data_IF_917922692823
#
_entry.id   IF_917922692823
#
_cell.length_a   1.000
_cell.length_b   1.000
_cell.length_c   1.000
_cell.angle_alpha   90.00
_cell.angle_beta   90.00
_cell.angle_gamma   90.00
#
_symmetry.space_group_name_H-M   'P 1'
#
loop_
_entity.id
_entity.type
_entity.pdbx_description
1 polymer ?
#
# COMPACT_ATOMS: atom_id res chain seq x y z
N UNK A 1 -28.60 7.02 4.21
CA UNK A 1 -27.65 7.43 4.39
C UNK A 1 -26.75 5.92 4.83
N UNK A 2 -25.09 5.95 5.02
CA UNK A 2 -24.76 4.53 5.35
C UNK A 2 -25.37 4.30 7.06
N UNK A 3 -25.27 3.66 7.55
CA UNK A 3 -25.85 3.24 9.21
C UNK A 3 -25.09 3.12 10.24
N UNK A 4 -24.00 1.89 9.53
CA UNK A 4 -23.37 1.12 10.21
C UNK A 4 -21.45 1.70 9.93
N UNK A 5 -21.02 2.83 10.85
CA UNK A 5 -20.38 2.99 9.75
C UNK A 5 -19.13 3.67 11.76
N UNK A 6 -17.70 3.52 11.50
CA UNK A 6 -17.13 3.55 12.63
C UNK A 6 -15.73 4.58 12.06
N UNK A 7 -15.23 6.13 12.77
CA UNK A 7 -14.10 6.34 12.36
C UNK A 7 -13.25 6.21 13.37
N UNK A 8 -11.71 6.29 12.64
CA UNK A 8 -10.25 5.84 13.73
C UNK A 8 -10.01 7.35 13.42
N UNK A 9 -8.77 7.40 14.01
CA UNK A 9 -7.57 7.70 14.60
C UNK A 9 -6.68 6.91 13.96
N UNK A 10 -5.50 7.07 13.53
CA UNK A 10 -4.32 6.21 13.50
C UNK A 10 -3.79 5.29 14.39
N UNK A 11 -3.59 4.32 14.37
CA UNK A 11 -3.38 3.06 15.83
C UNK A 11 -4.36 2.60 16.28
N UNK A 12 -5.84 2.91 16.31
CA UNK A 12 -7.33 2.62 16.66
C UNK A 12 -7.75 1.27 16.06
N UNK A 13 -8.86 0.71 15.94
CA UNK A 13 -8.39 -0.86 15.71
C UNK A 13 -9.73 -1.12 16.00
N UNK A 14 -10.59 -2.28 15.47
CA UNK A 14 -11.76 -2.65 16.16
C UNK A 14 -11.57 -4.25 15.21
N UNK A 15 -12.26 -5.18 16.27
CA UNK A 15 -12.68 -6.46 15.96
C UNK A 15 -13.74 -6.43 15.75
N UNK A 16 -13.24 -7.82 14.77
CA UNK A 16 -14.64 -8.00 13.86
C UNK A 16 -14.73 -9.79 13.67
N UNK A 17 -15.31 -11.10 14.15
CA UNK A 17 -15.68 -11.79 13.75
C UNK A 17 -14.29 -12.41 13.68
N UNK A 18 -13.17 -11.94 15.07
CA UNK A 18 -11.46 -12.65 14.84
C UNK A 18 -10.73 -12.19 13.98
N UNK A 19 -11.25 -11.28 13.06
CA UNK A 19 -10.39 -10.30 12.54
C UNK A 19 -10.25 -9.28 13.09
N UNK A 20 -8.93 -8.66 13.17
CA UNK A 20 -8.78 -7.31 14.26
C UNK A 20 -8.00 -6.24 12.67
N UNK A 21 -8.77 -5.54 12.68
CA UNK A 21 -8.29 -4.58 11.65
C UNK A 21 -8.09 -2.52 12.25
N UNK A 22 -6.47 -2.50 11.70
CA UNK A 22 -6.21 -1.64 12.68
C UNK A 22 -5.81 -0.30 11.75
N UNK A 23 -6.37 0.72 11.93
CA UNK A 23 -5.64 2.05 10.57
C UNK A 23 -4.49 2.71 10.72
N UNK A 24 -3.57 2.82 9.49
CA UNK A 24 -2.08 2.24 10.23
C UNK A 24 -1.97 3.91 9.33
N UNK A 25 -0.87 5.25 10.09
CA UNK A 25 -0.34 5.84 9.08
C UNK A 25 0.39 5.66 7.60
N UNK A 26 0.07 7.03 6.88
CA UNK A 26 1.42 7.01 5.66
C UNK A 26 1.46 8.24 5.46
N UNK A 27 1.85 8.45 4.26
CA UNK A 27 1.94 9.97 3.72
C UNK A 27 1.57 10.34 2.57
N UNK A 28 0.17 10.94 2.50
CA UNK A 28 -0.69 11.47 1.96
C UNK A 28 -1.52 12.83 2.00
N UNK A 29 -2.64 12.85 1.67
CA UNK A 29 -3.00 13.90 1.93
C UNK A 29 -5.28 13.73 1.89
N UNK A 30 -6.24 14.45 1.86
CA UNK A 30 -7.33 14.46 1.35
C UNK A 30 -7.79 15.17 0.95
N UNK A 31 -8.60 15.31 0.20
CA UNK A 31 -9.66 16.97 -0.48
C UNK A 31 -11.00 16.50 -1.46
N UNK A 32 -11.78 17.14 -1.55
CA UNK A 32 -13.07 16.86 -2.62
C UNK A 32 -13.68 17.85 -2.78
N UNK A 33 -13.38 18.71 -2.16
CA UNK A 33 -13.90 20.51 -2.78
C UNK A 33 -12.69 21.40 -2.33
N UNK A 34 -13.08 22.55 -2.93
CA UNK A 34 -12.06 23.85 -2.74
C UNK A 34 -11.48 23.91 -1.54
N UNK A 35 -11.64 23.94 -0.12
CA UNK A 35 -11.72 24.47 1.35
C UNK A 35 -11.90 23.26 2.15
N UNK A 36 -11.72 21.75 1.76
CA UNK A 36 -12.21 20.63 2.58
C UNK A 36 -10.71 19.81 2.70
N UNK A 37 -9.35 20.73 1.79
CA UNK A 37 -7.91 20.12 2.07
C UNK A 37 -7.74 19.60 3.17
N UNK A 38 -7.55 18.41 3.52
CA UNK A 38 -6.92 17.50 4.77
C UNK A 38 -8.27 17.65 6.08
N UNK A 39 -9.28 17.55 5.91
CA UNK A 39 -10.37 17.41 6.50
C UNK A 39 -10.80 16.35 7.13
N UNK A 40 -10.62 15.33 6.19
CA UNK A 40 -10.73 13.70 6.52
C UNK A 40 -9.56 12.96 6.78
N UNK A 41 -8.93 11.87 7.55
CA UNK A 41 -7.81 11.59 7.80
C UNK A 41 -7.76 10.48 6.65
N UNK A 42 -6.22 10.46 6.21
CA UNK A 42 -5.69 8.91 5.04
C UNK A 42 -5.38 8.39 6.26
N UNK A 43 -4.97 6.96 5.38
CA UNK A 43 -4.07 5.86 6.08
C UNK A 43 -3.94 4.58 5.16
N UNK A 44 -3.19 3.53 5.41
CA UNK A 44 -3.23 2.60 5.34
C UNK A 44 -4.40 1.54 6.62
N UNK A 45 -4.17 0.18 6.40
CA UNK A 45 -5.02 -0.98 7.07
C UNK A 45 -4.51 -1.92 7.22
N UNK A 46 -3.98 -2.66 8.84
CA UNK A 46 -3.41 -3.30 9.05
C UNK A 46 -4.29 -4.60 9.44
N UNK A 47 -4.36 -5.46 9.05
CA UNK A 47 -5.69 -6.55 9.31
C UNK A 47 -5.16 -7.65 9.85
N UNK A 48 -5.09 -7.95 10.81
CA UNK A 48 -5.10 -9.54 11.98
C UNK A 48 -6.14 -10.26 11.70
N UNK A 49 -5.93 -11.57 11.13
CA UNK A 49 -6.98 -12.65 11.29
C UNK A 49 -6.52 -14.13 11.93
N UNK A 50 -6.58 -14.85 12.35
CA UNK A 50 -5.87 -15.88 13.39
C UNK A 50 -4.81 -16.35 12.77
N UNK A 51 -4.67 -16.94 11.94
CA UNK A 51 -3.91 -17.31 10.40
C UNK A 51 -3.08 -16.59 9.42
N UNK A 52 -3.68 -15.13 9.55
CA UNK A 52 -3.00 -14.19 8.52
C UNK A 52 -3.21 -12.89 9.20
N UNK A 53 -1.98 -12.46 8.53
CA UNK A 53 -1.83 -10.86 8.70
C UNK A 53 -1.79 -10.25 7.38
N UNK A 54 -2.48 -9.02 6.87
CA UNK A 54 -2.34 -8.80 5.71
C UNK A 54 -2.14 -6.85 5.76
N UNK A 55 -1.38 -6.46 5.19
CA UNK A 55 -1.30 -4.85 4.85
C UNK A 55 -1.87 -4.45 3.97
N UNK A 56 -2.81 -3.00 3.88
CA UNK A 56 -2.73 -2.57 2.24
C UNK A 56 -2.28 -1.15 2.83
N UNK A 57 -1.30 -0.45 2.09
CA UNK A 57 -0.92 0.82 2.57
C UNK A 57 -1.47 2.18 1.78
N UNK A 58 -2.64 1.78 0.91
CA UNK A 58 -3.51 2.98 0.60
C UNK A 58 -2.22 3.53 -0.58
N UNK A 59 -3.16 4.88 -0.85
CA UNK A 59 -2.07 5.84 -1.79
C UNK A 59 -1.26 6.45 -0.74
N UNK A 60 -0.11 6.40 -0.92
CA UNK A 60 0.99 7.20 -0.03
C UNK A 60 3.04 7.46 -0.84
N UNK A 61 3.37 8.25 -0.25
CA UNK A 61 4.72 8.50 -0.56
C UNK A 61 6.16 7.91 0.41
N UNK A 62 6.57 7.59 0.58
CA UNK A 62 7.68 6.74 1.14
C UNK A 62 8.27 7.90 2.30
N UNK A 63 7.65 7.09 3.47
CA UNK A 63 8.33 7.33 4.76
C UNK A 63 8.26 6.56 5.77
N UNK A 64 8.73 6.71 7.50
CA UNK A 64 8.98 5.84 8.26
C UNK A 64 8.00 5.55 8.74
N UNK A 65 6.84 5.50 8.56
CA UNK A 65 5.16 4.92 8.83
C UNK A 65 5.54 3.73 8.92
N UNK A 66 6.10 2.75 7.27
CA UNK A 66 5.93 1.57 7.02
C UNK A 66 7.02 0.57 8.22
N UNK A 67 8.19 1.12 8.60
CA UNK A 67 8.79 0.87 9.45
C UNK A 67 8.41 0.81 11.46
N UNK A 68 7.49 2.00 11.17
CA UNK A 68 6.59 2.32 12.56
C UNK A 68 5.63 0.98 12.97
N UNK A 69 5.04 0.80 11.61
CA UNK A 69 3.63 -0.43 11.20
C UNK A 69 4.40 -1.78 11.63
N UNK A 70 5.43 -1.88 11.00
CA UNK A 70 5.67 -3.24 11.30
C UNK A 70 6.41 -3.78 12.80
N UNK A 71 7.04 -2.44 13.30
CA UNK A 71 7.11 -2.57 14.47
C UNK A 71 6.15 -2.63 15.90
N UNK A 72 4.89 -2.03 15.69
CA UNK A 72 4.00 -1.92 16.60
C UNK A 72 3.18 -3.17 16.09
N UNK A 73 2.57 -3.86 14.98
CA UNK A 73 1.62 -4.73 14.80
C UNK A 73 2.70 -5.73 14.05
N UNK A 74 3.63 -6.21 13.87
CA UNK A 74 4.68 -7.42 13.17
C UNK A 74 4.67 -7.49 11.98
N UNK A 75 5.20 -8.44 11.17
CA UNK A 75 5.26 -8.42 9.59
C UNK A 75 4.13 -8.73 8.91
N UNK A 76 3.45 -8.22 8.04
CA UNK A 76 2.19 -8.43 7.22
C UNK A 76 3.07 -10.15 6.45
N UNK A 77 1.96 -10.73 6.09
CA UNK A 77 2.17 -12.02 5.42
C UNK A 77 2.33 -11.56 3.94
N UNK A 78 1.34 -10.98 3.62
CA UNK A 78 0.72 -10.28 2.46
C UNK A 78 0.52 -8.74 2.77
N UNK A 79 1.45 -7.44 1.31
CA UNK A 79 0.76 -6.91 1.31
C UNK A 79 0.80 -5.82 0.16
N UNK A 80 -0.10 -5.36 -0.01
CA UNK A 80 -1.01 -4.84 -1.35
C UNK A 80 -0.23 -3.00 -1.18
N UNK A 81 0.63 -3.21 -2.46
CA UNK A 81 1.24 -1.46 -2.35
C UNK A 81 1.41 -1.20 -4.06
N UNK A 82 1.04 0.45 -3.62
CA UNK A 82 1.00 1.28 -5.10
C UNK A 82 2.11 1.40 -5.46
N UNK A 83 2.33 1.22 -6.92
CA UNK A 83 3.32 1.26 -7.62
C UNK A 83 3.44 2.65 -8.78
N UNK A 84 2.03 2.84 -9.20
CA UNK A 84 1.65 4.15 -10.15
C UNK A 84 1.46 5.63 -9.53
N UNK A 85 1.70 6.31 -10.19
CA UNK A 85 1.10 7.64 -9.78
C UNK A 85 1.97 8.53 -9.43
N UNK A 86 2.95 8.20 -9.62
CA UNK A 86 4.69 8.74 -9.06
C UNK A 86 5.50 9.95 -9.75
N UNK A 87 4.86 10.19 -11.16
CA UNK A 87 5.45 11.04 -11.77
C UNK A 87 4.37 12.77 -12.29
N UNK A 88 5.45 13.79 -12.13
CA UNK A 88 6.91 13.85 -12.14
C UNK A 88 7.25 13.91 -10.74
N UNK A 89 8.51 13.40 -10.17
CA UNK A 89 9.04 13.22 -9.36
C UNK A 89 9.02 13.92 -8.37
N UNK A 90 9.85 15.13 -8.50
CA UNK A 90 9.75 16.20 -7.73
C UNK A 90 8.31 16.51 -7.02
N UNK A 91 7.41 16.67 -7.70
CA UNK A 91 5.98 16.73 -6.74
C UNK A 91 5.61 15.51 -6.84
N UNK A 92 5.23 14.54 -7.29
CA UNK A 92 4.41 13.71 -6.42
C UNK A 92 5.22 12.98 -5.14
N UNK A 93 6.32 12.71 -5.52
CA UNK A 93 6.97 11.77 -4.32
C UNK A 93 7.00 11.90 -2.73
N UNK A 94 6.12 12.97 -2.27
CA UNK A 94 5.35 13.54 -1.35
C UNK A 94 4.32 12.46 -0.84
N UNK A 95 3.69 12.26 -2.09
CA UNK A 95 2.53 11.66 -1.75
C UNK A 95 2.17 10.14 -2.36
N UNK A 96 2.95 9.71 -3.57
CA UNK A 96 3.23 8.64 -3.73
C UNK A 96 4.86 8.26 -4.04
N UNK A 97 4.77 6.82 -3.77
CA UNK A 97 6.30 5.94 -4.35
C UNK A 97 5.96 5.83 -5.28
N UNK A 98 7.33 5.81 -6.07
CA UNK A 98 7.63 5.10 -7.13
C UNK A 98 7.93 3.75 -7.00
N UNK A 99 8.02 2.48 -8.20
CA UNK A 99 8.11 1.35 -7.96
C UNK A 99 9.51 0.84 -7.07
N UNK A 100 10.61 1.79 -6.96
CA UNK A 100 11.60 1.52 -5.96
C UNK A 100 11.06 1.65 -4.80
N UNK A 101 11.05 2.60 -4.39
CA UNK A 101 10.36 2.94 -2.87
C UNK A 101 8.97 1.93 -2.62
N UNK A 102 8.14 1.35 -3.46
CA UNK A 102 7.29 1.02 -3.08
C UNK A 102 8.07 -0.85 -2.87
N UNK A 103 9.18 -1.07 -3.44
CA UNK A 103 9.84 -2.26 -3.00
C UNK A 103 10.43 -1.82 -1.83
N UNK A 104 11.18 -1.13 -1.18
CA UNK A 104 11.29 -0.83 -0.38
C UNK A 104 10.57 -0.41 0.80
N UNK A 105 9.23 0.14 0.55
CA UNK A 105 7.77 -0.43 1.66
C UNK A 105 7.70 -1.56 2.13
N UNK A 106 7.70 -2.78 0.91
CA UNK A 106 7.85 -4.12 1.33
C UNK A 106 8.83 -4.56 1.80
N UNK A 107 9.83 -4.22 1.87
CA UNK A 107 11.07 -4.73 2.47
C UNK A 107 11.04 -4.20 4.18
N UNK A 108 10.55 -2.97 4.31
CA UNK A 108 10.63 -2.21 5.58
C UNK A 108 9.52 -2.78 6.49
N UNK A 109 8.30 -3.13 5.53
CA UNK A 109 7.40 -4.07 6.50
C UNK A 109 7.56 -4.99 6.75
N UNK A 110 8.74 -5.77 6.18
CA UNK A 110 9.01 -7.22 6.52
C UNK A 110 8.12 -8.33 6.00
N UNK A 111 7.46 -7.89 4.32
CA UNK A 111 6.32 -8.26 3.88
C UNK A 111 6.78 -9.72 3.50
N UNK A 112 6.16 -10.90 3.25
CA UNK A 112 6.31 -12.52 3.02
C UNK A 112 6.27 -12.01 0.84
N UNK A 113 4.73 -11.38 1.63
CA UNK A 113 4.52 -11.70 -0.09
C UNK A 113 4.46 -10.24 -0.44
N UNK A 114 3.56 -9.82 -1.68
CA UNK A 114 3.61 -8.60 -1.77
C UNK A 114 2.52 -8.05 -3.32
N UNK A 115 1.63 -7.62 -3.88
CA UNK A 115 1.06 -7.43 -4.92
C UNK A 115 0.46 -5.85 -5.07
N UNK A 116 1.02 -5.44 -6.31
CA UNK A 116 0.79 -4.36 -6.92
C UNK A 116 -0.31 -3.91 -7.39
N UNK A 117 -0.66 -2.45 -6.22
CA UNK A 117 -2.07 -1.76 -6.75
C UNK A 117 -1.85 -0.73 -7.33
N UNK A 118 -2.78 0.10 -7.64
CA UNK A 118 -2.47 1.48 -8.23
C UNK A 118 -1.93 2.34 -9.21
N UNK A 119 -2.38 0.97 -10.07
CA UNK A 119 -1.71 1.11 -11.84
C UNK A 119 -2.19 0.65 -12.85
N UNK A 120 -2.01 0.99 -13.77
CA UNK A 120 -2.19 0.67 -15.40
C UNK A 120 -3.72 0.15 -15.39
N UNK A 121 -4.46 1.30 -14.25
CA UNK A 121 -6.09 1.56 -14.39
C UNK A 121 -6.86 2.76 -15.00
N UNK A 122 -6.18 4.07 -14.66
CA UNK A 122 -6.46 5.14 -14.78
C UNK A 122 -4.86 6.55 -15.08
N UNK A 123 -4.83 6.91 -15.86
CA UNK A 123 -3.57 7.99 -15.91
C UNK A 123 -3.84 9.46 -15.09
N UNK A 124 -2.91 9.09 -14.52
CA UNK A 124 -3.90 10.03 -12.84
C UNK A 124 -2.06 11.63 -13.28
N UNK A 125 -1.11 10.90 -14.01
CA UNK A 125 0.24 11.64 -14.28
C UNK A 125 0.75 11.38 -15.50
N UNK A 126 2.22 12.05 -15.41
CA UNK A 126 2.71 11.93 -16.36
C UNK A 126 3.16 10.61 -17.12
N UNK A 127 3.17 9.65 -15.54
CA UNK A 127 4.15 8.05 -15.97
C UNK A 127 4.00 7.72 -17.23
N UNK A 128 3.76 6.79 -18.32
CA UNK A 128 3.80 5.83 -19.21
C UNK A 128 2.83 5.27 -18.41
N UNK A 129 1.27 4.61 -18.80
CA UNK A 129 0.83 3.20 -18.14
C UNK A 129 0.87 2.40 -17.75
N UNK A 130 2.09 1.58 -18.57
CA UNK A 130 2.98 0.27 -18.49
C UNK A 130 3.96 0.21 -18.21
N UNK A 131 4.52 1.90 -17.92
CA UNK A 131 6.11 1.66 -16.70
C UNK A 131 6.39 1.44 -15.34
N UNK A 132 5.23 1.44 -14.54
CA UNK A 132 5.22 0.74 -13.49
C UNK A 132 5.48 -0.71 -13.44
N UNK A 133 4.92 -1.44 -13.92
CA UNK A 133 5.64 -3.05 -13.62
C UNK A 133 7.05 -3.34 -14.18
N UNK A 134 7.55 -2.58 -15.53
CA UNK A 134 8.92 -2.47 -15.95
C UNK A 134 9.66 -2.20 -14.98
N UNK A 135 9.37 -1.17 -13.95
CA UNK A 135 10.78 -0.48 -13.03
C UNK A 135 10.70 -1.32 -11.81
N UNK A 136 9.33 -1.78 -11.56
CA UNK A 136 9.28 -2.60 -10.35
C UNK A 136 10.16 -4.45 -10.39
N UNK A 137 10.07 -4.69 -11.80
CA UNK A 137 10.98 -6.24 -12.10
C UNK A 137 12.32 -5.68 -12.17
N UNK A 138 12.70 -4.27 -12.84
CA UNK A 138 14.14 -3.98 -12.87
C UNK A 138 14.86 -3.69 -11.17
N UNK A 139 13.89 -3.28 -10.53
CA UNK A 139 14.25 -2.75 -9.06
C UNK A 139 14.63 -4.52 -8.01
N UNK A 140 13.56 -5.25 -8.42
CA UNK A 140 13.76 -6.45 -7.89
C UNK A 140 15.02 -7.17 -8.22
N UNK A 141 15.26 -7.37 -9.79
CA UNK A 141 16.27 -7.45 -10.09
C UNK A 141 17.56 -7.29 -9.67
N UNK A 142 17.69 -5.68 -9.70
CA UNK A 142 18.82 -4.94 -8.56
C UNK A 142 18.94 -5.46 -7.55
N UNK A 143 18.10 -5.45 -6.56
CA UNK A 143 17.62 -6.65 -5.41
C UNK A 143 18.15 -8.03 -5.20
N UNK A 144 18.26 -8.67 -6.38
CA UNK A 144 18.16 -10.56 -6.43
C UNK A 144 16.88 -10.66 -6.09
N UNK A 145 16.07 -10.21 -5.98
CA UNK A 145 14.77 -11.00 -5.06
C UNK A 145 13.94 -11.32 -6.34
N UNK A 146 13.30 -12.77 -6.38
CA UNK A 146 12.48 -13.02 -7.00
C UNK A 146 10.90 -12.83 -7.69
N UNK A 147 10.54 -12.40 -9.16
CA UNK A 147 9.30 -11.58 -9.55
C UNK A 147 8.12 -11.92 -7.91
N UNK A 148 8.34 -13.57 -7.71
CA UNK A 148 7.08 -13.64 -7.23
C UNK A 148 7.23 -12.99 -5.23
N UNK A 149 8.25 -12.23 -5.27
CA UNK A 149 8.38 -11.34 -3.82
C UNK A 149 7.50 -10.28 -4.00
N UNK A 150 7.30 -9.73 -5.20
CA UNK A 150 6.22 -8.49 -5.53
C UNK A 150 5.85 -8.56 -6.90
N UNK A 151 4.65 -9.56 -6.95
CA UNK A 151 3.92 -9.70 -7.88
C UNK A 151 3.14 -8.86 -8.72
N UNK A 152 2.84 -8.48 -10.00
CA UNK A 152 1.86 -7.88 -11.01
C UNK A 152 0.88 -8.65 -11.14
N UNK A 153 -0.52 -8.27 -11.08
CA UNK A 153 -1.56 -9.07 -11.23
C UNK A 153 -2.08 -8.08 -12.06
N UNK A 154 -2.99 -8.99 -13.25
CA UNK A 154 -3.63 -8.45 -14.02
C UNK A 154 -5.32 -8.02 -13.41
N UNK A 155 -6.36 -7.07 -14.17
CA UNK A 155 -7.23 -6.95 -13.89
C UNK A 155 -7.98 -8.16 -13.70
N UNK A 156 -8.80 -7.82 -12.84
CA UNK A 156 -9.93 -9.59 -12.99
C UNK A 156 -9.09 -10.74 -12.91
N UNK A 157 -7.71 -10.95 -13.13
CA UNK A 157 -6.97 -12.29 -12.42
C UNK A 157 -7.09 -12.84 -10.72
N UNK A 158 -7.11 -14.27 -10.67
CA UNK A 158 -7.64 -14.59 -9.59
C UNK A 158 -6.36 -15.54 -9.36
N UNK A 159 -5.65 -15.31 -7.73
CA UNK A 159 -4.15 -15.60 -7.23
C UNK A 159 -5.04 -16.15 -5.94
N UNK A 160 -4.47 -17.52 -5.98
CA UNK A 160 -4.68 -18.36 -4.78
C UNK A 160 -2.99 -17.94 -3.89
N UNK A 161 -3.49 -17.54 -2.60
CA UNK A 161 -2.27 -17.28 -1.76
C UNK A 161 -2.10 -18.55 -0.74
N UNK A 162 -1.32 -19.27 -1.18
CA UNK A 162 -0.80 -20.36 0.42
C UNK A 162 -0.18 -19.72 0.84
N UNK A 163 -0.50 -20.05 2.41
CA UNK A 163 0.66 -18.87 3.23
C UNK A 163 1.54 -20.13 3.69
N UNK A 164 2.67 -20.72 3.66
CA UNK A 164 3.31 -21.46 4.99
C UNK A 164 3.55 -21.08 6.10
#
# INVERSE_FOLDING_TARGET
>A
GIKNTKEFLWWENIEIKGAKFTFTPTQHWSARGLADRNKSLWGGWFMSFPNFKSFHAGDSGYSKDFKDTQAKLGKPDLSLIPIGAYAPQWFMKANHVNPEEALQVALDLGSKKNYAMHWGTFQLTDEETLEPPALLEEALTKKGLPKTFFEILKPGQLKEVTLN
#
